data_IF_761391121873
#
_entry.id   IF_761391121873
#
_cell.length_a   1.000
_cell.length_b   1.000
_cell.length_c   1.000
_cell.angle_alpha   90.00
_cell.angle_beta   90.00
_cell.angle_gamma   90.00
#
_symmetry.space_group_name_H-M   'P 1'
#
loop_
_entity.id
_entity.type
_entity.pdbx_description
1 polymer ?
#
# COMPACT_ATOMS: atom_id res chain seq x y z
N UNK A 1 3.14 17.60 1.60
CA UNK A 1 2.47 18.27 1.69
C UNK A 1 0.90 17.95 1.28
N UNK A 2 0.54 17.35 0.61
CA UNK A 2 -1.13 17.04 -0.18
C UNK A 2 -1.29 16.00 -0.88
N UNK A 3 -2.48 15.60 -0.28
CA UNK A 3 -3.13 14.86 -1.18
C UNK A 3 -3.31 14.59 -2.61
N UNK A 4 -2.82 14.63 -3.85
CA UNK A 4 -3.30 15.17 -5.02
C UNK A 4 -3.65 14.01 -5.96
N UNK A 5 -4.76 14.08 -6.90
CA UNK A 5 -5.46 12.49 -7.48
C UNK A 5 -5.08 12.78 -8.85
N UNK A 6 -4.72 11.46 -9.60
CA UNK A 6 -4.21 11.45 -10.81
C UNK A 6 -4.38 10.43 -11.02
N UNK A 7 -5.13 10.26 -12.66
CA UNK A 7 -5.66 9.26 -13.61
C UNK A 7 -4.55 8.13 -14.33
N UNK A 8 -4.54 7.20 -13.93
CA UNK A 8 -3.49 5.95 -14.07
C UNK A 8 -3.53 4.83 -13.44
N UNK A 9 -2.24 4.23 -13.51
CA UNK A 9 -1.88 2.99 -12.83
C UNK A 9 -1.24 3.04 -11.65
N UNK A 10 -1.49 2.89 -10.05
CA UNK A 10 -0.88 2.88 -9.12
C UNK A 10 0.37 2.16 -9.26
N UNK A 11 -0.03 0.77 -9.43
CA UNK A 11 0.99 -0.35 -9.59
C UNK A 11 1.80 0.09 -10.61
N UNK A 12 1.94 0.73 -11.23
CA UNK A 12 3.08 1.54 -12.59
C UNK A 12 2.70 2.59 -12.89
N UNK A 13 2.92 3.51 -11.53
CA UNK A 13 2.82 4.91 -12.30
C UNK A 13 4.16 5.42 -13.10
N UNK A 14 3.57 6.43 -13.80
CA UNK A 14 4.75 7.31 -14.84
C UNK A 14 5.03 8.26 -14.16
N UNK A 15 6.15 8.01 -13.63
CA UNK A 15 6.97 8.95 -12.48
C UNK A 15 8.39 8.31 -12.55
N UNK A 16 8.96 9.69 -12.80
CA UNK A 16 10.96 9.34 -12.34
C UNK A 16 11.10 9.52 -10.89
N UNK A 17 12.19 9.10 -10.61
CA UNK A 17 12.76 9.20 -9.17
C UNK A 17 12.08 7.96 -8.06
N UNK A 18 12.69 8.06 -7.15
CA UNK A 18 12.24 7.81 -5.57
C UNK A 18 11.05 7.60 -5.51
N UNK A 19 10.20 6.36 -5.52
CA UNK A 19 8.75 6.58 -4.44
C UNK A 19 8.20 5.48 -4.24
N UNK A 20 7.72 5.24 -3.05
CA UNK A 20 6.94 4.33 -2.18
C UNK A 20 5.49 3.72 -3.06
N UNK A 21 5.08 2.38 -3.50
CA UNK A 21 3.67 2.16 -3.28
C UNK A 21 3.02 1.79 -2.22
N UNK A 22 2.08 2.20 -1.95
CA UNK A 22 1.33 1.88 -0.66
C UNK A 22 0.26 1.28 -0.92
N UNK A 23 -0.22 -0.08 -0.12
CA UNK A 23 -1.48 -1.07 -0.66
C UNK A 23 -1.46 -1.65 0.87
N UNK A 24 -2.91 -2.35 0.82
CA UNK A 24 -3.62 -2.82 2.06
C UNK A 24 -3.43 -4.27 2.07
N UNK A 25 -2.65 -5.09 2.48
CA UNK A 25 -3.06 -6.81 2.72
C UNK A 25 -3.75 -6.65 3.86
N UNK A 26 -4.01 -8.21 4.12
CA UNK A 26 -4.98 -9.25 5.28
C UNK A 26 -3.99 -9.33 6.13
N UNK A 27 -4.61 -9.95 7.39
CA UNK A 27 -3.14 -10.80 7.92
C UNK A 27 -3.44 -12.20 7.63
N UNK A 28 -4.15 -12.19 6.62
CA UNK A 28 -4.30 -13.81 6.47
C UNK A 28 -3.18 -14.74 5.59
N UNK A 29 -2.34 -13.74 4.82
CA UNK A 29 -1.27 -14.13 4.44
C UNK A 29 -2.09 -14.52 2.86
N UNK A 30 -2.74 -14.00 2.26
CA UNK A 30 -3.53 -13.69 1.34
C UNK A 30 -3.08 -12.77 0.31
N UNK A 31 -3.13 -12.26 -0.86
CA UNK A 31 -1.81 -11.88 -1.84
C UNK A 31 -2.88 -11.60 -3.30
N UNK A 32 -3.55 -12.43 -3.37
CA UNK A 32 -3.85 -12.92 -4.63
C UNK A 32 -4.66 -12.58 -5.73
N UNK A 33 -5.60 -10.89 -4.82
CA UNK A 33 -6.99 -10.67 -5.56
C UNK A 33 -6.98 -8.80 -5.43
N UNK A 34 -7.54 -8.35 -6.34
CA UNK A 34 -7.75 -6.91 -6.53
C UNK A 34 -6.65 -6.03 -6.54
N UNK A 35 -5.87 -4.96 -5.82
CA UNK A 35 -4.73 -4.29 -5.98
C UNK A 35 -3.35 -5.04 -6.05
N UNK A 36 -3.58 -6.17 -4.76
CA UNK A 36 -2.20 -6.67 -4.42
C UNK A 36 -2.07 -7.85 -5.95
N UNK A 37 -2.74 -8.14 -6.47
CA UNK A 37 -2.76 -9.05 -7.51
C UNK A 37 -2.18 -8.45 -8.80
N UNK A 38 -2.05 -7.06 -8.80
CA UNK A 38 -1.56 -5.97 -9.82
C UNK A 38 -0.06 -6.12 -9.03
N UNK A 39 0.01 -5.68 -8.03
CA UNK A 39 1.42 -5.51 -7.62
C UNK A 39 2.06 -7.18 -7.85
N UNK A 40 1.22 -7.98 -7.35
CA UNK A 40 2.39 -9.37 -7.57
C UNK A 40 2.64 -9.54 -9.38
N UNK A 41 2.08 -9.25 -10.38
CA UNK A 41 2.29 -9.16 -11.29
C UNK A 41 3.38 -8.27 -11.91
N UNK A 42 3.60 -7.35 -11.51
CA UNK A 42 4.13 -6.04 -11.59
C UNK A 42 5.63 -6.73 -11.00
N UNK A 43 5.67 -7.09 -9.90
CA UNK A 43 6.92 -7.16 -8.81
C UNK A 43 6.57 -8.03 -8.09
N UNK A 44 6.92 -9.16 -8.38
CA UNK A 44 6.53 -10.63 -7.99
C UNK A 44 7.27 -11.05 -6.10
N UNK A 45 8.46 -9.60 -6.43
CA UNK A 45 9.33 -9.62 -5.22
C UNK A 45 8.37 -9.50 -3.53
N UNK A 46 7.62 -9.01 -4.40
CA UNK A 46 6.36 -7.89 -3.07
C UNK A 46 5.81 -8.86 -2.45
N UNK A 47 5.52 -9.78 -3.42
CA UNK A 47 4.69 -10.95 -2.77
C UNK A 47 5.93 -12.14 -2.11
N UNK A 48 6.49 -12.16 -2.25
CA UNK A 48 7.14 -13.26 -2.21
C UNK A 48 8.20 -12.78 -0.68
N UNK A 49 8.35 -11.34 -0.47
CA UNK A 49 8.65 -11.02 0.81
C UNK A 49 7.42 -10.89 2.04
N UNK A 50 6.51 -10.76 1.14
CA UNK A 50 5.32 -10.48 2.23
C UNK A 50 5.01 -11.86 2.99
N UNK A 51 4.89 -13.24 1.88
CA UNK A 51 4.49 -14.39 2.36
C UNK A 51 5.61 -15.12 3.39
N UNK A 52 7.17 -14.41 2.83
CA UNK A 52 8.02 -15.15 4.24
C UNK A 52 8.00 -14.45 4.91
N UNK A 53 7.65 -13.31 5.09
CA UNK A 53 6.94 -12.54 6.54
C UNK A 53 6.42 -13.39 7.18
N UNK A 54 4.96 -13.28 7.05
CA UNK A 54 4.01 -14.55 7.36
C UNK A 54 4.17 -15.49 7.60
N UNK A 55 5.38 -16.11 6.92
CA UNK A 55 5.19 -17.35 7.63
C UNK A 55 6.50 -17.52 8.69
N UNK A 56 7.03 -16.22 9.17
CA UNK A 56 8.01 -16.23 10.23
C UNK A 56 9.64 -16.76 9.75
N UNK A 57 9.57 -16.20 8.30
CA UNK A 57 10.73 -16.47 7.46
C UNK A 57 11.54 -15.76 7.15
N UNK A 58 12.84 -15.48 7.07
CA UNK A 58 14.06 -14.55 6.65
C UNK A 58 14.14 -13.69 7.76
N UNK A 59 14.83 -12.49 7.61
CA UNK A 59 15.48 -11.58 8.50
C UNK A 59 14.71 -10.57 9.23
N UNK A 60 13.41 -10.50 8.87
CA UNK A 60 12.45 -9.19 9.26
C UNK A 60 12.59 -9.53 10.89
N UNK A 61 13.14 -7.64 11.18
CA UNK A 61 13.36 -7.80 12.60
C UNK A 61 12.03 -7.55 13.53
N UNK A 62 10.82 -7.19 12.54
CA UNK A 62 9.51 -7.09 13.34
C UNK A 62 8.20 -8.56 12.58
N UNK A 63 7.71 -8.62 13.72
CA UNK A 63 6.39 -9.63 13.48
C UNK A 63 5.90 -9.14 12.73
N UNK A 64 5.08 -10.08 12.34
CA UNK A 64 3.76 -9.96 11.32
C UNK A 64 2.52 -9.86 12.08
N UNK A 65 2.30 -8.43 12.03
CA UNK A 65 0.79 -8.56 13.23
C UNK A 65 -0.02 -7.38 12.09
N UNK A 66 -1.32 -7.03 12.31
CA UNK A 66 -1.74 -5.80 11.82
C UNK A 66 -1.33 -4.64 12.69
N UNK A 67 -1.40 -3.80 11.78
CA UNK A 67 -0.44 -2.46 11.66
C UNK A 67 0.88 -2.30 10.90
N UNK A 68 1.50 -3.74 11.64
CA UNK A 68 2.35 -3.35 10.61
C UNK A 68 2.87 -3.58 8.82
N UNK A 69 4.57 -2.99 8.97
CA UNK A 69 4.42 -2.30 7.44
C UNK A 69 5.74 -2.86 7.34
N UNK A 70 5.96 -3.45 5.70
CA UNK A 70 7.02 -4.24 5.89
C UNK A 70 7.14 -3.60 3.94
N UNK A 71 8.69 -2.64 4.11
CA UNK A 71 8.71 -2.02 3.09
C UNK A 71 9.92 -3.09 2.01
N UNK A 72 10.13 -3.21 0.65
CA UNK A 72 10.41 -4.34 0.04
C UNK A 72 10.72 -3.40 -1.58
N UNK A 73 12.13 -3.29 -1.36
CA UNK A 73 12.73 -2.62 -2.71
C UNK A 73 12.36 -3.61 -3.93
N UNK A 74 11.56 -2.97 -4.97
CA UNK A 74 11.44 -4.07 -6.57
C UNK A 74 11.86 -2.79 -7.74
N UNK A 75 12.34 -1.82 -7.59
CA UNK A 75 12.95 -1.58 -8.78
C UNK A 75 14.57 -2.12 -8.93
N UNK A 76 14.70 -1.85 -10.63
CA UNK A 76 15.81 -3.09 -11.39
C UNK A 76 16.95 -1.52 -10.93
N UNK A 77 17.66 -1.99 -10.19
CA UNK A 77 19.21 -0.65 -9.58
C UNK A 77 20.51 -1.40 -10.11
N UNK A 78 20.42 -1.26 -11.06
CA UNK A 78 21.91 -1.83 -11.59
C UNK A 78 22.96 -0.55 -11.58
N UNK A 79 24.06 -1.07 -10.68
CA UNK A 79 24.93 0.35 -10.28
C UNK A 79 24.72 1.04 -9.45
N UNK A 80 23.51 1.12 -8.48
CA UNK A 80 23.13 1.94 -7.55
C UNK A 80 22.18 1.51 -6.39
N UNK A 81 22.79 2.56 -5.17
CA UNK A 81 22.09 1.79 -4.09
C UNK A 81 20.84 1.03 -3.62
N UNK A 82 20.28 0.65 -2.53
CA UNK A 82 19.59 -0.21 -2.28
C UNK A 82 18.09 0.63 -2.00
N UNK A 83 18.41 1.84 -2.06
CA UNK A 83 17.66 3.42 -1.82
C UNK A 83 16.91 3.97 -3.00
N UNK A 84 17.78 3.31 -4.29
CA UNK A 84 17.53 4.36 -5.16
C UNK A 84 16.01 3.25 -6.13
N UNK A 85 15.59 4.09 -6.76
CA UNK A 85 14.26 3.11 -8.03
C UNK A 85 12.68 3.05 -6.96
N UNK A 86 12.15 2.10 -6.90
CA UNK A 86 10.61 1.77 -6.34
C UNK A 86 10.77 0.81 -5.29
N UNK A 87 9.85 0.97 -4.25
CA UNK A 87 9.59 0.43 -3.24
C UNK A 87 8.28 -0.27 -3.29
N UNK A 88 7.81 -1.09 -2.45
CA UNK A 88 6.49 -1.47 -2.14
C UNK A 88 6.59 -1.45 -0.69
N UNK A 89 5.59 -0.85 -0.06
CA UNK A 89 4.81 -0.56 1.18
C UNK A 89 3.87 -1.77 1.36
N UNK A 90 4.40 -3.17 2.20
CA UNK A 90 3.35 -4.17 2.31
C UNK A 90 2.76 -3.40 3.76
N UNK A 91 1.28 -2.77 3.57
CA UNK A 91 0.62 -2.45 5.10
C UNK A 91 -0.75 -3.45 5.69
N UNK A 92 0.09 -4.18 6.80
CA UNK A 92 -1.39 -5.27 7.18
C UNK A 92 -2.55 -4.48 8.12
N UNK A 93 -3.54 -4.13 7.32
CA UNK A 93 -4.34 -3.31 7.88
C UNK A 93 -5.90 -3.73 7.80
N UNK A 94 -5.95 -4.98 7.11
CA UNK A 94 -7.18 -5.83 7.21
C UNK A 94 -6.93 -7.20 7.74
N UNK A 95 -7.77 -6.98 8.87
CA UNK A 95 -8.86 -8.31 9.33
C UNK A 95 -9.33 -9.31 8.94
N UNK A 96 -8.83 -9.90 8.63
CA UNK A 96 -9.55 -11.32 7.64
C UNK A 96 -9.56 -11.34 6.46
N UNK A 97 -10.45 -11.80 5.58
CA UNK A 97 -10.79 -11.33 4.09
C UNK A 97 -12.29 -11.17 4.31
N UNK A 98 -12.78 -10.36 2.97
CA UNK A 98 -14.39 -10.03 3.34
C UNK A 98 -15.26 -11.40 2.25
N UNK A 99 -15.99 -11.61 3.79
CA UNK A 99 -17.67 -12.31 3.60
C UNK A 99 -18.42 -11.97 3.66
N UNK A 100 -19.45 -12.87 3.91
CA UNK A 100 -21.14 -12.02 4.26
C UNK A 100 -21.00 -11.63 5.66
N UNK A 101 -19.67 -12.36 6.89
CA UNK A 101 -20.48 -12.25 8.10
C UNK A 101 -18.51 -11.35 8.19
N UNK A 102 -18.25 -11.05 7.43
CA UNK A 102 -17.08 -10.05 7.37
C UNK A 102 -17.25 -8.68 6.51
N UNK A 103 -17.89 -8.02 6.46
CA UNK A 103 -18.21 -7.43 5.18
C UNK A 103 -16.77 -5.83 4.98
N UNK A 104 -16.54 -5.48 6.42
CA UNK A 104 -15.48 -4.34 6.47
C UNK A 104 -14.08 -4.87 6.87
N UNK A 105 -13.63 -5.74 6.29
CA UNK A 105 -12.18 -6.18 6.77
C UNK A 105 -11.42 -5.31 7.46
N UNK A 106 -11.51 -3.92 6.72
CA UNK A 106 -10.32 -2.65 6.96
C UNK A 106 -10.66 -2.36 8.40
N UNK A 107 -9.25 -2.28 8.80
CA UNK A 107 -9.26 -1.90 10.41
C UNK A 107 -8.43 -0.62 10.67
N UNK A 108 -9.62 0.19 10.82
CA UNK A 108 -9.10 1.68 10.70
C UNK A 108 -8.05 2.16 11.70
N UNK A 109 -7.62 1.41 12.70
CA UNK A 109 -6.53 1.75 13.82
C UNK A 109 -5.35 0.92 13.28
N UNK A 110 -4.92 -0.11 13.05
CA UNK A 110 -4.41 -0.36 11.90
C UNK A 110 -4.13 0.20 10.97
N UNK A 111 -4.57 0.98 9.89
CA UNK A 111 -4.42 1.77 9.09
C UNK A 111 -3.65 2.89 9.19
N UNK A 112 -4.19 3.19 10.47
CA UNK A 112 -3.56 4.78 11.13
C UNK A 112 -1.90 4.20 11.13
N UNK A 113 -1.63 3.00 12.24
CA UNK A 113 -0.56 2.87 12.54
C UNK A 113 0.51 2.54 11.35
N UNK A 114 0.06 1.59 9.98
CA UNK A 114 0.64 2.15 9.02
C UNK A 114 1.04 3.37 8.52
N UNK A 115 0.09 4.34 8.44
CA UNK A 115 0.45 5.52 7.63
C UNK A 115 1.02 6.40 8.85
N UNK A 116 1.52 6.08 9.81
CA UNK A 116 1.93 6.70 10.83
C UNK A 116 3.70 6.42 10.63
N UNK A 117 4.18 5.22 10.35
CA UNK A 117 5.17 4.72 9.89
C UNK A 117 5.60 4.88 8.51
N UNK A 118 5.25 4.96 7.23
CA UNK A 118 4.96 5.71 6.34
C UNK A 118 5.80 7.68 6.51
N UNK A 119 5.03 8.17 6.94
CA UNK A 119 5.01 9.65 7.51
C UNK A 119 6.89 9.56 8.19
N UNK A 120 7.25 8.22 8.48
CA UNK A 120 8.32 8.75 9.22
C UNK A 120 9.31 8.34 8.24
N UNK A 121 9.03 8.13 7.05
CA UNK A 121 9.67 8.11 5.60
C UNK A 121 10.04 9.51 5.32
N UNK A 122 11.56 10.10 5.46
CA UNK A 122 11.63 11.75 4.59
C UNK A 122 11.92 11.67 3.42
N UNK A 123 12.20 10.55 2.50
CA UNK A 123 12.89 10.29 1.09
C UNK A 123 11.96 10.24 0.25
N UNK A 124 10.58 9.26 0.28
CA UNK A 124 10.26 8.84 -0.76
C UNK A 124 8.62 9.47 -1.30
N UNK A 125 8.47 9.88 -2.43
CA UNK A 125 7.22 10.11 -2.83
C UNK A 125 5.93 8.76 -2.21
N UNK A 126 5.00 8.82 -2.01
CA UNK A 126 4.12 8.10 -1.85
C UNK A 126 2.76 8.13 -2.70
N UNK A 127 2.91 6.57 -3.28
CA UNK A 127 1.78 6.59 -4.72
C UNK A 127 0.85 5.66 -3.53
N UNK A 128 -0.35 5.61 -4.28
CA UNK A 128 -1.35 4.69 -3.86
C UNK A 128 -2.67 4.61 -4.72
N UNK A 129 -3.81 3.58 -4.68
CA UNK A 129 -4.40 3.54 -5.54
C UNK A 129 -5.63 4.02 -3.91
N UNK A 130 -6.92 4.29 -4.51
CA UNK A 130 -7.88 4.24 -2.76
C UNK A 130 -7.74 3.46 -2.42
N UNK A 131 -6.47 3.48 -1.29
CA UNK A 131 -6.51 1.95 -0.41
C UNK A 131 -7.75 1.55 0.54
N UNK A 132 -8.06 0.51 1.00
CA UNK A 132 -8.97 0.15 2.31
C UNK A 132 -10.74 0.22 1.09
N UNK A 133 -10.92 0.35 0.08
CA UNK A 133 -12.08 1.20 -0.65
C UNK A 133 -12.44 -0.14 -1.35
N UNK A 134 -11.51 -0.71 -2.19
CA UNK A 134 -12.32 -2.20 -2.68
C UNK A 134 -12.26 -3.36 -1.25
N UNK A 135 -11.73 -4.61 -2.21
CA UNK A 135 -12.01 -5.77 -0.94
C UNK A 135 -12.10 -5.71 0.50
N UNK A 136 -11.58 -4.79 0.72
CA UNK A 136 -11.71 -4.20 2.66
C UNK A 136 -12.51 -3.74 2.81
N UNK A 137 -12.97 -3.41 2.44
CA UNK A 137 -15.05 -2.71 2.37
C UNK A 137 -15.02 -1.48 2.67
N UNK A 138 -13.95 -0.57 2.70
CA UNK A 138 -13.83 0.73 3.27
C UNK A 138 -14.66 1.81 2.34
N UNK A 139 -14.45 2.98 2.86
CA UNK A 139 -14.78 3.93 1.67
C UNK A 139 -13.99 5.36 1.93
N UNK A 140 -13.96 5.94 0.66
CA UNK A 140 -12.74 6.76 1.01
C UNK A 140 -13.15 7.96 1.88
N UNK A 141 -14.31 8.27 1.83
CA UNK A 141 -14.91 9.17 3.00
C UNK A 141 -14.12 8.77 4.56
N UNK A 142 -14.06 7.37 4.74
CA UNK A 142 -13.38 7.23 5.96
C UNK A 142 -11.92 7.42 6.00
N UNK A 143 -11.00 6.66 4.99
CA UNK A 143 -9.73 6.39 5.00
C UNK A 143 -8.76 7.84 4.48
N UNK A 144 -9.20 8.28 3.44
CA UNK A 144 -9.19 9.71 3.19
C UNK A 144 -8.46 10.83 4.40
N UNK A 145 -9.16 10.88 5.26
CA UNK A 145 -8.97 12.07 6.46
C UNK A 145 -8.01 11.50 7.43
N UNK A 146 -7.61 10.33 7.60
CA UNK A 146 -6.51 9.68 7.75
C UNK A 146 -4.97 9.65 7.27
N UNK A 147 -5.42 9.40 5.52
CA UNK A 147 -3.89 10.01 4.42
C UNK A 147 -4.14 11.51 4.47
N UNK A 148 -4.83 12.29 5.16
CA UNK A 148 -4.26 13.45 4.81
C UNK A 148 -3.82 14.02 6.29
N UNK A 149 -4.40 13.87 7.38
CA UNK A 149 -3.63 14.01 8.61
C UNK A 149 -2.45 13.64 8.86
N UNK A 150 -2.66 12.27 8.94
CA UNK A 150 -1.19 11.60 9.68
C UNK A 150 0.17 11.84 8.40
N UNK A 151 -0.08 11.70 6.89
CA UNK A 151 0.79 12.23 5.91
C UNK A 151 0.45 13.58 5.26
N UNK A 152 0.41 14.55 6.47
CA UNK A 152 -0.02 15.94 6.58
C UNK A 152 1.41 16.44 5.07
N UNK A 153 2.42 16.02 5.85
CA UNK A 153 3.92 16.73 5.41
C UNK A 153 4.05 16.23 4.01
N UNK A 154 3.50 14.67 4.07
CA UNK A 154 4.40 14.34 2.72
C UNK A 154 3.18 14.75 1.42
N UNK A 155 4.25 14.59 0.11
CA UNK A 155 3.55 14.55 -0.76
C UNK A 155 3.24 12.97 -1.43
N UNK A 156 1.86 12.68 -1.03
CA UNK A 156 0.79 11.43 -1.82
C UNK A 156 0.03 11.76 -3.09
N UNK A 157 0.50 11.01 -3.79
CA UNK A 157 -0.19 10.84 -5.16
C UNK A 157 -1.65 9.49 -5.11
N UNK A 158 -2.55 9.83 -5.07
CA UNK A 158 -3.87 8.99 -5.29
C UNK A 158 -3.94 8.73 -6.51
N UNK A 159 -3.91 7.60 -7.14
CA UNK A 159 -4.52 7.18 -8.82
C UNK A 159 -5.97 6.31 -9.15
N UNK A 160 -6.14 7.18 -9.77
CA UNK A 160 -7.68 6.58 -10.02
C UNK A 160 -7.38 5.69 -10.94
N UNK A 161 -8.12 5.17 -11.74
CA UNK A 161 -8.24 4.19 -12.92
C UNK A 161 -9.15 4.75 -13.70
N UNK A 162 -8.98 4.87 -15.35
CA UNK A 162 -10.46 5.72 -15.94
C UNK A 162 -11.31 5.73 -15.95
N UNK A 163 -12.24 3.92 -15.55
CA UNK A 163 -12.97 3.43 -15.40
C UNK A 163 -13.65 4.68 -14.42
N UNK A 164 -13.11 4.15 -13.33
CA UNK A 164 -13.32 4.89 -11.65
C UNK A 164 -13.14 6.63 -12.36
N UNK A 165 -12.83 7.30 -12.77
CA UNK A 165 -12.95 8.92 -13.08
C UNK A 165 -13.93 8.81 -13.62
N UNK A 166 -14.57 8.63 -14.58
CA UNK A 166 -16.09 8.18 -15.28
C UNK A 166 -17.39 8.47 -14.64
N UNK A 167 -17.30 7.71 -13.12
CA UNK A 167 -18.27 7.53 -12.14
C UNK A 167 -18.36 8.77 -11.28
N UNK A 168 -19.56 9.48 -11.45
CA UNK A 168 -19.57 10.92 -11.01
C UNK A 168 -19.51 10.62 -9.08
N UNK A 169 -18.93 11.48 -8.91
CA UNK A 169 -18.59 10.93 -7.09
C UNK A 169 -19.84 11.28 -6.29
#
# INVERSE_FOLDING_TARGET
>A
MTVSYHIGDAAWPDLDGQFVIAHILSDTGAYGAGFARQIANRYPRAKEQYLRWYRGEGASSFPFRLGAVQWVGVGANVGRGPWWGRWVANMVAQHGLRTPANRHPLDLDALAECLTQLAGDDEHLIVMPRIGCGLAGGTWDEVEPLVSSILWEKDVRVYDTEDMAMVPG
#
